data_IF_071482326355
#
_entry.id   IF_071482326355
#
_cell.length_a   1.000
_cell.length_b   1.000
_cell.length_c   1.000
_cell.angle_alpha   90.00
_cell.angle_beta   90.00
_cell.angle_gamma   90.00
#
_symmetry.space_group_name_H-M   'P 1'
#
loop_
_entity.id
_entity.type
_entity.pdbx_description
1 polymer ?
#
# COMPACT_ATOMS: atom_id res chain seq x y z
N UNK A 1 -7.39 66.94 -0.96
CA UNK A 1 -6.61 66.72 -0.83
C UNK A 1 -6.03 66.49 -0.17
N UNK A 2 -5.30 64.79 0.18
CA UNK A 2 -4.67 63.97 1.14
C UNK A 2 -5.79 63.07 1.62
N UNK A 3 -4.54 61.42 0.79
CA UNK A 3 -4.78 60.48 1.52
C UNK A 3 -5.88 59.71 1.76
N UNK A 4 -6.27 58.89 0.42
CA UNK A 4 -6.59 57.46 0.46
C UNK A 4 -5.31 56.27 1.46
N UNK A 5 -6.18 56.19 2.17
CA UNK A 5 -5.27 54.95 3.34
C UNK A 5 -5.77 53.75 3.00
N UNK A 6 -4.79 53.40 1.91
CA UNK A 6 -4.22 52.35 1.29
C UNK A 6 -3.30 51.30 2.41
N UNK A 7 -4.37 50.62 3.61
CA UNK A 7 -4.00 49.47 4.18
C UNK A 7 -3.23 48.41 3.31
N UNK A 8 -2.15 48.26 2.40
CA UNK A 8 -1.70 47.03 1.97
C UNK A 8 -2.02 46.21 2.52
N UNK A 9 -2.52 45.22 2.92
CA UNK A 9 -2.70 43.65 3.17
C UNK A 9 -1.00 43.67 2.54
N UNK A 10 -0.19 42.69 3.14
CA UNK A 10 0.76 42.30 3.35
C UNK A 10 0.33 40.99 2.56
N UNK A 11 0.52 40.94 0.44
CA UNK A 11 0.86 39.88 -0.28
C UNK A 11 1.55 39.08 0.75
N UNK A 12 1.92 37.57 1.56
CA UNK A 12 1.76 36.98 1.98
C UNK A 12 1.98 35.58 0.84
N UNK A 13 3.25 36.17 -0.37
CA UNK A 13 3.98 35.32 -1.16
C UNK A 13 4.67 34.74 0.10
N UNK A 14 3.87 34.00 0.73
CA UNK A 14 4.21 32.43 1.64
C UNK A 14 4.03 31.88 0.72
N UNK A 15 5.77 32.06 0.48
CA UNK A 15 5.62 30.58 -0.80
C UNK A 15 4.86 29.34 -0.20
N UNK A 16 4.43 29.05 -1.14
CA UNK A 16 3.89 27.60 -0.83
C UNK A 16 5.01 26.66 -1.12
N UNK A 17 5.85 26.31 0.19
CA UNK A 17 7.09 26.01 -0.06
C UNK A 17 6.98 24.50 -0.46
N UNK A 18 7.08 23.88 -1.93
CA UNK A 18 6.56 22.85 -1.96
C UNK A 18 7.43 21.91 -1.60
N UNK A 19 6.23 21.25 -1.20
CA UNK A 19 6.54 20.83 0.16
C UNK A 19 7.20 19.28 -0.53
N UNK A 20 8.32 18.85 -0.38
CA UNK A 20 9.37 17.89 -0.86
C UNK A 20 8.26 16.92 -1.06
N UNK A 21 8.23 16.21 -1.98
CA UNK A 21 7.30 14.93 -1.79
C UNK A 21 7.46 13.62 -0.87
N UNK A 22 6.72 13.13 -0.18
CA UNK A 22 6.80 12.58 1.26
C UNK A 22 6.84 11.40 0.58
N UNK A 23 7.61 10.19 0.82
CA UNK A 23 7.98 9.22 -0.05
C UNK A 23 6.94 8.51 1.11
N UNK A 24 7.13 8.33 2.40
CA UNK A 24 6.40 7.69 3.27
C UNK A 24 4.82 8.04 2.95
N UNK A 25 4.39 9.04 3.32
CA UNK A 25 2.65 9.89 2.67
C UNK A 25 2.27 9.08 1.69
N UNK A 26 3.45 8.99 0.67
CA UNK A 26 2.86 8.52 -0.54
C UNK A 26 2.62 7.02 -0.80
N UNK A 27 3.48 6.30 -0.33
CA UNK A 27 3.18 4.50 -0.08
C UNK A 27 2.55 4.14 1.05
N UNK A 28 2.09 4.88 1.83
CA UNK A 28 0.62 4.83 2.73
C UNK A 28 -0.65 5.12 2.08
N UNK A 29 -0.56 5.77 1.01
CA UNK A 29 -2.04 6.38 -0.08
C UNK A 29 -1.57 5.24 -0.60
N UNK A 30 -1.01 4.62 -1.47
CA UNK A 30 -0.50 3.56 -2.13
C UNK A 30 -1.13 2.16 -1.34
N UNK A 31 -0.78 2.11 -0.11
CA UNK A 31 -1.53 0.90 0.56
C UNK A 31 -2.95 1.02 1.06
N UNK A 32 -3.44 2.01 1.11
CA UNK A 32 -4.80 2.37 1.28
C UNK A 32 -5.66 1.75 0.29
N UNK A 33 -5.41 2.57 -0.84
CA UNK A 33 -5.92 2.15 -2.23
C UNK A 33 -5.62 0.36 -2.57
N UNK A 34 -4.64 0.30 -2.65
CA UNK A 34 -5.13 -1.72 -2.57
C UNK A 34 -5.55 -2.13 -1.20
N UNK A 35 -5.44 -1.83 -0.44
CA UNK A 35 -6.23 -1.96 0.27
C UNK A 35 -8.25 -1.68 0.69
N UNK A 36 -8.25 -0.76 0.13
CA UNK A 36 -9.72 -0.16 -0.55
C UNK A 36 -10.11 -1.66 -1.58
N UNK A 37 -9.22 -1.45 -2.78
CA UNK A 37 -9.75 -2.47 -3.65
C UNK A 37 -9.27 -3.98 -3.24
N UNK A 38 -8.87 -4.66 -2.28
CA UNK A 38 -9.45 -5.58 -1.82
C UNK A 38 -10.31 -5.85 -1.04
N UNK A 39 -11.11 -4.79 -0.13
CA UNK A 39 -12.45 -4.77 0.60
C UNK A 39 -13.62 -4.40 -0.84
N UNK A 40 -13.23 -4.01 -1.78
CA UNK A 40 -14.28 -4.01 -2.55
C UNK A 40 -14.45 -5.02 -3.69
N UNK A 41 -13.62 -6.14 -3.46
CA UNK A 41 -12.99 -7.64 -4.28
C UNK A 41 -13.29 -8.51 -3.55
N UNK A 42 -13.38 -8.48 -1.90
CA UNK A 42 -13.74 -9.21 -0.84
C UNK A 42 -15.30 -9.69 -0.76
N UNK A 43 -16.31 -9.59 -1.20
CA UNK A 43 -17.71 -9.97 -1.34
C UNK A 43 -17.73 -10.77 -2.39
N UNK A 44 -17.06 -10.15 -3.52
CA UNK A 44 -17.05 -11.58 -4.81
C UNK A 44 -16.77 -12.35 -4.60
N UNK A 45 -14.87 -12.33 -4.15
CA UNK A 45 -14.60 -13.21 -3.27
C UNK A 45 -15.58 -14.70 -2.32
N UNK A 46 -15.72 -14.17 -1.79
CA UNK A 46 -16.49 -14.78 -0.14
C UNK A 46 -18.06 -15.40 -0.73
N UNK A 47 -18.63 -14.58 -1.84
CA UNK A 47 -19.74 -15.76 -2.50
C UNK A 47 -19.55 -16.52 -3.37
N UNK A 48 -18.54 -16.58 -4.18
CA UNK A 48 -17.38 -17.27 -5.06
C UNK A 48 -17.20 -18.97 -4.10
N UNK A 49 -16.65 -18.29 -3.15
CA UNK A 49 -15.61 -19.33 -1.83
C UNK A 49 -17.45 -20.14 -1.54
N UNK A 50 -18.09 -19.63 -1.35
CA UNK A 50 -18.94 -20.24 -0.49
C UNK A 50 -20.16 -21.17 -1.68
N UNK A 51 -20.34 -20.70 -3.01
CA UNK A 51 -20.86 -21.12 -3.66
C UNK A 51 -20.27 -22.17 -4.24
N UNK A 52 -18.77 -22.58 -4.72
CA UNK A 52 -18.00 -23.65 -4.10
C UNK A 52 -18.24 -25.03 -3.15
N UNK A 53 -18.05 -24.41 -2.38
CA UNK A 53 -18.52 -24.86 -0.52
C UNK A 53 -20.04 -25.41 -0.64
N UNK A 54 -20.67 -24.60 -1.22
CA UNK A 54 -21.89 -25.41 -1.07
C UNK A 54 -22.33 -26.34 -2.24
N UNK A 55 -21.91 -26.46 -3.28
CA UNK A 55 -20.92 -27.59 -4.27
C UNK A 55 -21.06 -28.66 -3.69
N UNK A 56 -19.88 -28.75 -3.33
CA UNK A 56 -19.08 -29.35 -2.57
C UNK A 56 -19.76 -30.52 -1.60
N UNK A 57 -20.61 -29.59 -0.43
CA UNK A 57 -21.17 -30.08 -0.33
C UNK A 57 -22.56 -30.77 -0.17
N UNK A 58 -22.75 -30.94 -1.69
CA UNK A 58 -23.75 -31.75 -2.78
C UNK A 58 -23.05 -32.52 -3.41
N UNK A 59 -22.05 -32.75 -2.70
CA UNK A 59 -21.92 -34.23 -3.48
C UNK A 59 -20.56 -33.99 -5.08
N UNK A 60 -20.48 -33.12 -5.13
CA UNK A 60 -19.96 -32.58 -6.53
C UNK A 60 -18.38 -33.08 -6.18
N UNK A 61 -17.33 -33.21 -7.43
CA UNK A 61 -16.49 -34.23 -7.25
C UNK A 61 -15.09 -32.37 -7.63
N UNK A 62 -14.05 -32.44 -6.53
CA UNK A 62 -13.33 -31.21 -6.75
C UNK A 62 -12.71 -31.03 -7.94
N UNK A 63 -12.46 -32.25 -9.01
CA UNK A 63 -12.32 -31.63 -10.35
C UNK A 63 -13.37 -31.25 -10.92
N UNK A 64 -14.40 -31.89 -11.06
CA UNK A 64 -15.82 -30.75 -11.93
C UNK A 64 -15.73 -29.49 -11.08
N UNK A 65 -15.80 -29.30 -10.12
CA UNK A 65 -15.64 -27.89 -9.34
C UNK A 65 -14.49 -27.21 -9.56
N UNK A 66 -12.93 -27.34 -9.80
CA UNK A 66 -11.89 -26.55 -9.74
C UNK A 66 -11.38 -26.33 -11.26
N UNK A 67 -11.87 -27.01 -11.86
CA UNK A 67 -11.71 -27.32 -13.46
C UNK A 67 -13.11 -25.58 -14.09
N UNK A 68 -13.79 -25.27 -13.25
CA UNK A 68 -14.82 -24.55 -13.50
C UNK A 68 -14.27 -22.67 -13.60
N UNK A 69 -14.76 -22.24 -14.66
CA UNK A 69 -14.31 -20.56 -14.55
C UNK A 69 -14.43 -19.66 -13.36
N UNK A 70 -15.32 -20.37 -12.54
CA UNK A 70 -15.58 -19.61 -11.27
C UNK A 70 -14.37 -19.99 -10.62
N UNK A 71 -14.12 -20.83 -10.48
CA UNK A 71 -13.54 -21.86 -8.93
C UNK A 71 -11.72 -20.41 -9.87
N UNK A 72 -11.38 -20.37 -11.19
CA UNK A 72 -10.13 -19.96 -11.82
C UNK A 72 -10.32 -18.55 -11.51
N UNK A 73 -11.45 -18.09 -11.45
CA UNK A 73 -11.54 -16.26 -11.02
C UNK A 73 -11.01 -16.32 -9.66
N UNK A 74 -11.73 -17.21 -9.05
CA UNK A 74 -12.00 -16.80 -7.77
C UNK A 74 -10.02 -17.22 -7.09
N UNK A 75 -9.70 -17.98 -8.02
CA UNK A 75 -7.57 -17.77 -7.72
C UNK A 75 -7.44 -16.52 -8.12
N UNK A 76 -7.64 -16.21 -9.11
CA UNK A 76 -6.95 -14.93 -9.72
C UNK A 76 -7.13 -13.83 -8.93
N UNK A 77 -8.19 -13.61 -8.44
CA UNK A 77 -8.68 -12.71 -7.31
C UNK A 77 -7.76 -12.62 -5.96
N UNK A 78 -7.70 -13.70 -5.56
CA UNK A 78 -7.28 -13.94 -4.49
C UNK A 78 -5.88 -13.67 -4.73
N UNK A 79 -4.72 -14.20 -5.73
CA UNK A 79 -3.38 -14.07 -6.16
C UNK A 79 -3.47 -12.67 -6.23
N UNK A 80 -4.22 -11.88 -7.39
CA UNK A 80 -4.41 -10.41 -7.40
C UNK A 80 -4.04 -9.40 -6.45
N UNK A 81 -5.34 -9.95 -5.02
CA UNK A 81 -5.13 -8.76 -3.93
C UNK A 81 -4.04 -9.47 -2.96
N UNK A 82 -3.31 -10.56 -2.94
CA UNK A 82 -2.13 -10.99 -2.45
C UNK A 82 -1.21 -10.55 -2.76
N UNK A 83 -1.03 -9.72 -3.84
CA UNK A 83 0.48 -9.51 -5.16
C UNK A 83 0.05 -7.79 -4.78
N UNK A 84 -1.30 -7.49 -4.97
CA UNK A 84 -0.97 -6.03 -4.55
C UNK A 84 -1.15 -5.50 -3.23
N UNK A 85 -1.62 -6.01 -2.08
CA UNK A 85 -1.10 -5.91 -0.72
C UNK A 85 0.35 -5.89 -0.41
N UNK A 86 0.76 -7.06 -0.57
CA UNK A 86 2.33 -7.50 -0.75
C UNK A 86 3.27 -6.17 -1.55
N UNK A 87 2.73 -5.85 -2.73
CA UNK A 87 3.80 -4.68 -3.36
C UNK A 87 2.96 -3.43 -2.57
N UNK A 88 2.50 -2.98 -1.97
CA UNK A 88 2.35 -2.19 -1.46
C UNK A 88 2.79 -2.19 0.04
N UNK A 89 2.77 -3.31 0.43
CA UNK A 89 3.79 -3.14 2.02
C UNK A 89 4.60 -3.12 1.72
N UNK A 90 5.51 -3.46 0.52
CA UNK A 90 7.33 -3.66 0.11
C UNK A 90 7.27 -1.89 -0.09
N UNK A 91 6.36 -1.37 -0.63
CA UNK A 91 6.72 0.28 -1.09
C UNK A 91 6.86 1.03 0.32
N UNK A 92 5.64 1.08 1.20
CA UNK A 92 6.00 1.58 2.85
C UNK A 92 7.27 0.99 3.54
N UNK A 93 7.63 -0.09 3.56
CA UNK A 93 9.13 -0.60 4.19
C UNK A 93 9.82 0.21 3.64
N UNK A 94 10.23 0.24 2.29
CA UNK A 94 11.16 0.78 1.37
C UNK A 94 10.96 2.37 2.12
N UNK A 95 9.66 2.49 1.87
CA UNK A 95 9.92 4.23 2.32
C UNK A 95 10.38 4.74 3.87
N UNK A 96 9.55 4.09 4.65
CA UNK A 96 9.87 3.84 6.07
C UNK A 96 11.39 3.97 6.41
N UNK A 97 12.12 2.62 5.92
CA UNK A 97 13.80 2.86 5.97
C UNK A 97 14.38 3.33 5.26
N UNK A 98 14.22 3.93 4.41
CA UNK A 98 14.55 5.45 3.89
C UNK A 98 14.68 6.62 4.59
N UNK A 99 13.44 7.09 5.24
CA UNK A 99 13.22 8.04 5.56
C UNK A 99 13.74 8.22 7.06
N UNK A 100 13.66 6.79 7.98
CA UNK A 100 14.70 6.64 8.95
C UNK A 100 16.04 6.45 9.19
N UNK A 101 16.98 6.11 8.11
CA UNK A 101 18.13 5.89 7.71
C UNK A 101 18.72 7.65 7.17
N UNK A 102 17.89 8.36 6.41
CA UNK A 102 18.22 9.25 6.23
C UNK A 102 18.28 10.54 7.58
N UNK A 103 17.49 10.31 8.24
CA UNK A 103 17.62 10.98 9.85
C UNK A 103 18.14 10.92 10.84
N UNK A 104 19.05 9.86 10.40
CA UNK A 104 20.17 9.19 11.10
C UNK A 104 20.24 7.77 11.85
N UNK A 105 19.29 6.92 11.75
CA UNK A 105 19.25 5.74 12.23
C UNK A 105 19.95 4.57 11.90
N UNK A 106 20.26 4.65 12.61
CA UNK A 106 21.23 2.90 12.37
C UNK A 106 20.41 1.64 11.63
N UNK A 107 21.18 1.03 10.73
CA UNK A 107 19.98 -0.03 10.52
C UNK A 107 19.86 -1.12 11.48
N UNK A 108 20.31 -1.26 12.45
CA UNK A 108 20.10 -2.19 13.63
C UNK A 108 18.88 -1.46 14.17
N UNK A 109 18.68 -0.08 14.37
CA UNK A 109 17.53 0.28 15.11
C UNK A 109 16.60 0.24 14.39
N UNK A 110 16.65 0.65 12.93
CA UNK A 110 15.54 0.65 12.39
C UNK A 110 15.11 -1.17 11.97
N UNK A 111 16.03 -1.83 11.82
CA UNK A 111 15.43 -3.33 11.92
C UNK A 111 14.74 -3.63 13.18
N UNK A 112 14.98 -3.43 13.96
CA UNK A 112 14.39 -3.34 15.50
C UNK A 112 12.49 -2.74 15.83
N UNK A 113 12.99 -1.55 14.86
CA UNK A 113 11.42 -1.11 14.83
C UNK A 113 10.46 -1.51 13.68
N UNK A 114 10.85 -1.78 12.56
CA UNK A 114 10.10 -2.25 11.53
C UNK A 114 9.73 -3.95 11.44
N UNK A 115 10.56 -4.58 12.83
CA UNK A 115 10.43 -5.91 12.93
C UNK A 115 10.94 -7.05 11.93
N UNK A 116 12.15 -6.34 11.24
CA UNK A 116 13.07 -7.04 10.06
C UNK A 116 14.56 -7.40 10.43
N UNK A 117 15.41 -8.03 9.82
CA UNK A 117 16.76 -8.58 10.37
C UNK A 117 17.47 -7.10 9.64
N UNK A 118 19.02 -6.64 10.31
CA UNK A 118 19.59 -5.64 9.69
C UNK A 118 19.91 -6.03 8.12
N UNK A 119 20.01 -7.05 7.65
CA UNK A 119 19.92 -7.35 6.35
C UNK A 119 18.91 -7.34 5.79
N UNK A 120 18.02 -7.52 5.71
CA UNK A 120 16.52 -6.89 5.29
C UNK A 120 16.70 -5.68 5.03
N UNK A 121 16.96 -4.69 5.95
CA UNK A 121 16.72 -3.20 5.84
C UNK A 121 18.21 -3.09 5.11
N UNK A 122 19.68 -3.88 4.82
CA UNK A 122 20.12 -3.27 3.99
C UNK A 122 19.40 -3.15 2.55
N UNK A 123 18.88 -4.28 2.19
CA UNK A 123 18.05 -4.61 0.94
C UNK A 123 17.13 -3.77 0.70
N UNK A 124 16.56 -3.15 1.60
CA UNK A 124 15.47 -2.11 1.05
C UNK A 124 15.86 -0.70 0.82
N UNK A 125 16.95 -0.70 1.56
CA UNK A 125 18.12 0.95 1.52
C UNK A 125 18.63 0.54 -0.01
N UNK A 126 18.96 -0.43 -0.20
CA UNK A 126 19.71 -0.38 -1.36
C UNK A 126 18.61 -0.25 -2.50
N UNK A 127 17.29 -0.73 -2.74
CA UNK A 127 16.32 -0.69 -3.45
C UNK A 127 15.23 0.62 -3.51
N UNK A 128 15.71 1.74 -2.04
CA UNK A 128 15.20 3.19 -2.19
C UNK A 128 16.06 4.59 -2.65
N UNK A 129 17.38 3.66 -2.78
CA UNK A 129 18.50 4.74 -4.00
C UNK A 129 18.49 4.08 -4.98
N UNK A 130 18.27 3.19 -5.25
CA UNK A 130 17.92 3.03 -7.22
C UNK A 130 16.90 3.24 -7.74
#
# INVERSE_FOLDING_TARGET
MISEDRRGFPETDGDEAQVAPDPVLAALREMVAALDELVRSADDMTDRAEALAALRSQGRGWDDLLFTEEARRLTALLAGGAEAVGRANSSVRRAQAGALYGSGLSMEKIGKLLGISRQRVAILLKAAYE
#
